data_IF_483718360176
#
_entry.id   IF_483718360176
#
_cell.length_a   1.000
_cell.length_b   1.000
_cell.length_c   1.000
_cell.angle_alpha   90.00
_cell.angle_beta   90.00
_cell.angle_gamma   90.00
#
_symmetry.space_group_name_H-M   'P 1'
#
loop_
_entity.id
_entity.type
_entity.pdbx_description
1 polymer ?
#
# COMPACT_ATOMS: atom_id res chain seq x y z
N UNK A 1 -1.13 33.47 -4.04
CA UNK A 1 -1.10 32.81 -3.29
C UNK A 1 0.63 32.45 -4.07
N UNK A 2 1.88 32.68 -3.70
CA UNK A 2 2.68 31.84 -3.95
C UNK A 2 2.62 30.50 -4.34
N UNK A 3 2.98 29.82 -5.41
CA UNK A 3 3.00 28.05 -5.68
C UNK A 3 4.08 28.06 -4.54
N UNK A 4 3.38 27.72 -3.16
CA UNK A 4 4.91 26.53 -2.55
C UNK A 4 4.53 25.27 -2.41
N UNK A 5 4.78 24.82 -3.13
CA UNK A 5 4.58 23.28 -3.51
C UNK A 5 4.91 21.71 -2.47
N UNK A 6 3.73 21.18 -2.29
CA UNK A 6 4.33 20.12 -1.45
C UNK A 6 5.33 19.13 -2.03
N UNK A 7 6.24 18.88 -0.77
CA UNK A 7 7.45 18.10 -1.48
C UNK A 7 7.15 16.39 -0.37
N UNK A 8 7.93 15.57 -0.37
CA UNK A 8 8.35 14.49 0.00
C UNK A 8 9.56 14.04 0.70
N UNK A 9 10.31 14.50 1.45
CA UNK A 9 11.25 14.82 2.50
C UNK A 9 12.58 13.51 2.34
N UNK A 10 11.76 12.56 2.89
CA UNK A 10 11.93 11.37 2.91
C UNK A 10 11.27 9.92 3.20
N UNK A 11 11.03 9.28 3.29
CA UNK A 11 10.33 7.81 3.09
C UNK A 11 10.88 6.66 3.87
N UNK A 12 10.74 5.79 4.40
CA UNK A 12 10.32 4.17 4.61
C UNK A 12 9.31 3.33 4.74
N UNK A 13 9.83 2.32 4.48
CA UNK A 13 8.75 1.37 4.61
C UNK A 13 9.61 -0.30 5.39
N UNK A 14 8.94 -0.82 6.18
CA UNK A 14 9.10 -2.27 6.61
C UNK A 14 9.34 -3.49 5.58
N UNK A 15 10.18 -4.56 5.46
CA UNK A 15 10.34 -5.75 4.77
C UNK A 15 8.79 -5.76 4.37
N UNK A 16 7.55 -6.72 3.42
CA UNK A 16 6.52 -7.02 3.55
C UNK A 16 6.76 -8.43 4.22
N UNK A 17 5.43 -8.78 5.38
CA UNK A 17 5.54 -10.22 5.55
C UNK A 17 4.70 -10.34 4.83
N UNK A 18 4.91 -12.55 5.08
CA UNK A 18 3.67 -13.52 4.51
C UNK A 18 2.35 -13.02 5.73
N UNK A 19 1.74 -14.13 5.29
CA UNK A 19 0.27 -14.53 6.02
C UNK A 19 0.89 -15.53 7.14
N UNK A 20 0.87 -15.56 8.56
CA UNK A 20 1.57 -16.21 9.51
C UNK A 20 3.38 -15.94 9.30
N UNK A 21 3.82 -15.31 8.73
CA UNK A 21 5.47 -15.36 8.56
C UNK A 21 6.29 -14.63 9.27
N UNK A 22 7.20 -13.63 8.88
CA UNK A 22 8.40 -13.41 9.83
C UNK A 22 8.05 -12.28 10.29
N UNK A 23 6.97 -11.62 10.48
CA UNK A 23 6.70 -10.51 11.23
C UNK A 23 5.16 -10.98 11.80
N UNK A 24 4.80 -11.39 12.03
CA UNK A 24 3.51 -12.34 12.45
C UNK A 24 3.78 -12.16 14.00
N UNK A 25 4.51 -11.60 14.94
CA UNK A 25 4.81 -11.56 15.97
C UNK A 25 4.49 -9.90 15.97
N UNK A 26 4.20 -8.83 14.95
CA UNK A 26 4.35 -7.52 15.25
C UNK A 26 3.27 -7.31 15.13
N UNK A 27 1.96 -6.26 16.17
CA UNK A 27 0.88 -5.72 15.90
C UNK A 27 1.06 -4.68 14.34
N UNK A 28 -0.09 -4.24 13.94
CA UNK A 28 0.43 -3.64 13.30
C UNK A 28 1.07 -1.87 13.59
N UNK A 29 0.26 -1.06 14.90
CA UNK A 29 1.43 -0.18 15.47
C UNK A 29 3.16 -0.48 15.15
N UNK A 30 3.16 -1.54 15.67
CA UNK A 30 4.58 -1.14 16.04
C UNK A 30 5.70 -1.48 14.61
N UNK A 31 4.87 -2.33 13.41
CA UNK A 31 5.61 -2.01 12.19
C UNK A 31 5.02 -0.40 11.78
N UNK A 32 4.01 0.11 12.23
CA UNK A 32 4.37 1.54 11.35
C UNK A 32 4.86 2.82 12.30
N UNK A 33 5.31 1.95 13.66
CA UNK A 33 6.60 2.73 14.71
C UNK A 33 8.20 2.97 13.69
N UNK A 34 8.38 1.65 13.35
CA UNK A 34 9.35 1.52 12.90
C UNK A 34 9.25 1.84 11.52
N UNK A 35 8.27 2.27 10.76
CA UNK A 35 8.55 2.94 9.63
C UNK A 35 8.59 4.52 10.10
N UNK A 36 7.88 5.17 10.50
CA UNK A 36 7.93 6.47 11.21
C UNK A 36 9.01 7.03 11.43
N UNK A 37 9.64 6.07 12.48
CA UNK A 37 10.97 6.58 13.13
C UNK A 37 11.96 6.79 12.10
N UNK A 38 11.90 5.29 11.09
CA UNK A 38 13.15 5.46 9.52
C UNK A 38 13.08 6.65 8.98
N UNK A 39 11.51 7.27 8.83
CA UNK A 39 11.30 8.46 8.14
C UNK A 39 11.65 9.68 8.80
N UNK A 40 11.74 9.61 9.99
CA UNK A 40 11.87 10.97 10.32
C UNK A 40 13.40 11.34 10.63
N UNK A 41 14.19 10.07 10.90
CA UNK A 41 15.47 9.79 10.94
C UNK A 41 16.15 10.14 9.64
N UNK A 42 15.85 9.68 8.44
CA UNK A 42 15.97 9.52 6.96
C UNK A 42 16.03 11.04 6.69
N UNK A 43 15.10 11.49 7.41
CA UNK A 43 14.42 13.30 7.08
C UNK A 43 15.64 14.52 7.83
N UNK A 44 16.45 13.92 8.54
CA UNK A 44 17.42 14.60 8.98
C UNK A 44 16.69 15.39 10.44
N UNK A 45 14.87 15.30 11.19
CA UNK A 45 14.45 15.88 11.70
C UNK A 45 14.56 15.78 12.94
N UNK A 46 14.19 16.00 13.84
CA UNK A 46 14.21 15.94 15.26
C UNK A 46 12.40 15.36 15.58
N UNK A 47 12.05 14.66 16.41
CA UNK A 47 10.62 13.92 16.51
C UNK A 47 10.13 14.90 16.94
N UNK A 48 10.52 16.41 17.66
CA UNK A 48 9.42 17.50 18.29
C UNK A 48 9.35 18.02 17.26
N UNK A 49 9.56 18.22 15.90
CA UNK A 49 9.14 18.84 14.90
C UNK A 49 7.88 17.96 13.64
N UNK A 50 7.70 17.16 14.17
CA UNK A 50 6.84 16.39 13.52
C UNK A 50 5.23 16.95 14.33
N UNK A 51 4.84 17.44 13.41
CA UNK A 51 3.07 18.32 14.56
C UNK A 51 2.17 17.15 14.45
N UNK A 52 2.09 16.33 13.15
CA UNK A 52 0.56 15.76 12.89
C UNK A 52 1.19 14.32 12.34
N UNK A 53 0.63 13.04 12.75
CA UNK A 53 0.84 11.65 12.23
C UNK A 53 -0.58 11.27 11.91
N UNK A 54 -0.63 11.01 10.28
CA UNK A 54 -1.85 10.02 10.13
C UNK A 54 -1.37 9.26 9.19
N UNK A 55 -2.08 8.03 9.58
CA UNK A 55 -1.95 6.43 9.12
C UNK A 55 -2.71 5.24 9.09
N UNK A 56 -2.92 4.91 7.76
CA UNK A 56 -3.94 4.19 7.14
C UNK A 56 -4.16 2.64 8.15
N UNK A 57 -5.18 2.25 8.39
CA UNK A 57 -4.76 0.60 9.22
C UNK A 57 -6.31 0.55 8.81
N UNK A 58 -6.71 -0.88 8.22
CA UNK A 58 -8.55 -1.12 7.92
C UNK A 58 -8.70 -2.26 8.55
N UNK A 59 -7.76 -2.90 9.59
CA UNK A 59 -8.39 -4.20 10.64
C UNK A 59 -7.74 -3.59 11.70
N UNK A 60 -8.34 -2.55 12.76
CA UNK A 60 -7.97 -1.79 13.39
C UNK A 60 -8.56 -2.72 15.01
N UNK A 61 -9.74 -3.88 14.85
CA UNK A 61 -9.86 -4.54 16.15
C UNK A 61 -9.18 -5.29 16.92
N UNK A 62 -9.07 -5.53 18.05
CA UNK A 62 -8.33 -6.07 19.01
C UNK A 62 -6.68 -5.20 19.28
N UNK A 63 -6.54 -3.89 18.06
CA UNK A 63 -4.93 -3.49 18.32
C UNK A 63 -5.00 -2.35 19.91
N UNK A 64 -6.32 -2.06 20.18
CA UNK A 64 -6.32 -0.62 21.31
C UNK A 64 -6.97 0.66 20.97
N UNK A 65 -6.48 1.54 21.38
CA UNK A 65 -7.21 2.79 21.06
C UNK A 65 -6.01 3.63 20.04
N UNK A 66 -6.55 4.03 19.45
CA UNK A 66 -5.95 4.86 18.08
C UNK A 66 -4.75 4.07 17.56
N UNK A 67 -4.28 3.63 17.16
CA UNK A 67 -3.50 2.72 16.21
C UNK A 67 -2.43 3.89 16.11
N UNK A 68 -2.58 4.70 14.90
CA UNK A 68 -1.95 5.88 14.39
C UNK A 68 -1.00 6.19 15.70
N UNK A 69 -1.53 6.74 16.86
CA UNK A 69 -0.74 7.25 17.72
C UNK A 69 0.33 6.46 18.32
N UNK A 70 -0.77 5.14 18.72
CA UNK A 70 0.55 4.20 19.50
C UNK A 70 1.84 3.80 18.37
N UNK A 71 1.73 4.29 17.13
CA UNK A 71 3.13 4.08 15.87
C UNK A 71 3.33 5.25 16.47
N UNK A 72 2.93 6.18 16.33
CA UNK A 72 4.07 7.19 16.58
C UNK A 72 4.72 7.86 18.18
N UNK A 73 4.01 7.15 18.89
CA UNK A 73 4.63 6.92 20.20
C UNK A 73 5.51 6.13 20.13
N UNK A 74 5.24 5.03 19.78
CA UNK A 74 6.80 4.10 20.00
C UNK A 74 7.52 4.32 18.49
N UNK A 75 7.03 5.28 17.60
CA UNK A 75 8.67 5.55 17.10
C UNK A 75 9.57 6.87 17.92
N UNK A 76 8.73 7.18 18.63
CA UNK A 76 9.41 8.52 19.83
C UNK A 76 8.96 9.91 19.65
N UNK A 77 7.86 9.89 18.80
CA UNK A 77 7.11 11.11 18.82
C UNK A 77 6.81 11.73 20.43
N UNK A 78 6.95 13.03 20.34
CA UNK A 78 6.53 13.76 21.10
C UNK A 78 5.00 13.56 21.58
N UNK A 79 4.72 13.67 22.69
CA UNK A 79 2.90 13.65 23.14
C UNK A 79 1.94 14.51 22.52
N UNK A 80 3.00 15.48 22.18
CA UNK A 80 2.32 16.92 21.59
C UNK A 80 1.73 16.33 19.92
N UNK A 81 2.75 15.86 19.35
CA UNK A 81 2.08 15.26 18.11
C UNK A 81 0.64 14.73 18.09
N UNK A 82 0.15 15.58 16.98
CA UNK A 82 -1.84 15.07 16.54
C UNK A 82 -1.60 13.47 15.58
N UNK A 83 -2.31 13.08 16.14
CA UNK A 83 -2.38 11.56 15.36
C UNK A 83 -3.93 11.29 14.61
N UNK A 84 -3.58 10.28 13.52
CA UNK A 84 -5.30 10.24 13.19
C UNK A 84 -5.08 8.90 12.54
N UNK A 85 -5.78 8.00 12.86
CA UNK A 85 -6.21 6.37 11.89
C UNK A 85 -7.10 6.60 11.07
N UNK A 86 -7.03 6.35 9.61
CA UNK A 86 -7.92 6.69 8.99
C UNK A 86 -7.68 4.84 8.06
N UNK A 87 -9.23 4.87 8.03
CA UNK A 87 -9.49 3.61 6.71
C UNK A 87 -10.65 4.40 5.15
N UNK A 88 -9.86 3.88 4.30
CA UNK A 88 -10.12 3.79 3.18
C UNK A 88 -9.56 2.68 2.22
N UNK A 89 -10.09 1.46 3.13
CA UNK A 89 -9.43 0.21 2.27
C UNK A 89 -8.57 0.21 2.24
N UNK A 90 -7.61 -0.76 0.85
CA UNK A 90 -6.49 -0.46 0.45
C UNK A 90 -6.08 0.81 -0.05
N UNK A 91 -7.02 2.19 -0.19
CA UNK A 91 -6.29 3.03 -0.76
C UNK A 91 -5.53 4.06 0.83
N UNK A 92 -6.11 3.40 1.90
CA UNK A 92 -5.61 4.31 3.52
C UNK A 92 -4.52 4.93 3.36
N UNK A 93 -3.31 4.06 2.84
CA UNK A 93 -1.95 5.11 2.85
C UNK A 93 -1.70 5.91 2.37
N UNK A 94 -2.12 6.13 0.89
CA UNK A 94 -2.30 6.40 -0.13
C UNK A 94 -3.03 7.90 0.46
N UNK A 95 -4.46 7.91 0.75
CA UNK A 95 -5.36 8.54 1.45
C UNK A 95 -4.83 9.75 2.22
N UNK A 96 -4.26 9.33 3.29
CA UNK A 96 -3.08 9.35 4.35
C UNK A 96 -2.38 10.56 3.51
N UNK A 97 -1.45 10.36 2.80
CA UNK A 97 -0.49 11.06 2.23
C UNK A 97 -1.64 12.45 1.73
N UNK A 98 -2.79 11.97 0.88
CA UNK A 98 -3.49 13.05 0.48
C UNK A 98 -4.19 14.05 1.06
N UNK A 99 -4.56 13.25 2.38
CA UNK A 99 -5.09 14.43 3.24
C UNK A 99 -3.55 15.30 3.67
N UNK A 100 -2.95 14.82 4.25
CA UNK A 100 -1.22 15.40 4.95
C UNK A 100 -1.16 16.31 3.82
N UNK A 101 -1.08 16.13 2.22
CA UNK A 101 -0.78 17.00 1.22
C UNK A 101 -1.79 18.40 1.60
N UNK A 102 -3.49 17.89 1.57
CA UNK A 102 -3.73 19.05 1.45
C UNK A 102 -4.11 20.20 2.99
N UNK A 103 -4.02 19.40 4.38
CA UNK A 103 -3.43 19.92 5.23
C UNK A 103 -2.54 21.07 5.31
N UNK A 104 -1.37 20.36 4.93
CA UNK A 104 -0.18 21.29 4.34
C UNK A 104 -0.63 22.67 3.38
N UNK A 105 -0.80 22.22 2.18
CA UNK A 105 -1.25 23.24 1.14
C UNK A 105 -1.74 24.20 1.91
N UNK A 106 -2.91 23.83 2.68
CA UNK A 106 -3.74 24.96 3.87
C UNK A 106 -3.16 25.54 4.70
N UNK A 107 -1.84 24.80 5.13
CA UNK A 107 -1.57 25.81 6.06
C UNK A 107 -1.98 25.49 7.82
N UNK A 108 -2.26 24.31 7.67
CA UNK A 108 -2.93 23.89 8.93
C UNK A 108 -1.47 23.34 10.16
N UNK A 109 -0.77 22.50 9.15
CA UNK A 109 0.58 21.99 9.47
C UNK A 109 1.64 22.27 8.94
N UNK A 110 2.83 22.31 9.22
CA UNK A 110 4.19 22.95 8.64
C UNK A 110 5.17 21.17 8.30
N UNK A 111 5.00 20.19 8.67
CA UNK A 111 5.55 19.17 9.02
C UNK A 111 4.89 17.93 9.33
N UNK A 112 4.41 16.94 8.57
CA UNK A 112 3.72 15.64 8.81
C UNK A 112 4.46 14.59 8.38
N UNK A 113 3.86 13.29 9.13
CA UNK A 113 4.43 11.91 8.53
C UNK A 113 3.04 11.47 8.07
N UNK A 114 2.89 10.79 7.04
CA UNK A 114 1.53 10.24 6.47
C UNK A 114 2.36 8.90 5.78
N UNK A 115 1.29 7.84 5.73
CA UNK A 115 1.65 6.47 5.93
C UNK A 115 0.19 5.77 5.93
N UNK A 116 0.86 4.18 6.42
CA UNK A 116 0.25 3.22 6.45
C UNK A 116 0.54 2.27 7.00
N UNK A 117 -0.07 1.06 7.61
CA UNK A 117 0.38 0.32 8.75
C UNK A 117 -0.53 -0.79 8.09
N UNK A 118 -0.33 -2.41 8.43
CA UNK A 118 -1.22 -3.46 8.68
C UNK A 118 -0.85 -4.72 9.69
N UNK A 119 -1.72 -5.35 10.00
CA UNK A 119 -1.01 -6.95 10.44
C UNK A 119 -2.40 -7.87 10.06
N UNK A 120 -2.28 -8.28 9.25
CA UNK A 120 -3.29 -9.07 8.58
C UNK A 120 -3.34 -10.09 9.60
N UNK A 121 -2.21 -10.79 9.53
CA UNK A 121 -2.26 -12.65 10.40
C UNK A 121 -2.61 -11.82 11.90
N UNK A 122 -2.63 -10.74 12.33
CA UNK A 122 -3.11 -10.34 13.66
C UNK A 122 -4.83 -9.92 13.58
N UNK A 123 -4.85 -10.30 13.14
CA UNK A 123 -6.30 -9.97 12.58
C UNK A 123 -7.40 -10.78 13.63
N UNK A 124 -8.18 -10.16 14.44
CA UNK A 124 -8.80 -11.15 15.37
C UNK A 124 -9.95 -11.66 15.04
N UNK A 125 -10.64 -13.21 15.27
CA UNK A 125 -12.17 -13.41 15.22
C UNK A 125 -12.92 -12.76 16.00
N UNK A 126 -14.10 -12.64 15.36
CA UNK A 126 -14.90 -11.50 16.60
C UNK A 126 -16.13 -12.75 16.68
N UNK A 127 -17.16 -12.07 17.89
CA UNK A 127 -18.02 -12.66 18.44
C UNK A 127 -19.37 -11.52 18.14
N UNK A 128 -19.99 -11.47 16.74
CA UNK A 128 -21.77 -10.90 16.65
C UNK A 128 -22.11 -10.96 18.09
N UNK A 129 -23.24 -10.03 18.59
CA UNK A 129 -24.39 -10.28 19.22
C UNK A 129 -23.47 -10.56 20.40
N UNK A 130 -22.67 -10.69 21.05
CA UNK A 130 -22.26 -11.67 21.85
C UNK A 130 -22.55 -10.30 23.12
N UNK A 131 -22.45 -8.85 23.16
CA UNK A 131 -22.87 -7.75 24.01
C UNK A 131 -24.47 -8.23 24.60
N UNK A 132 -25.46 -8.72 23.94
CA UNK A 132 -26.30 -9.18 23.78
C UNK A 132 -26.47 -10.08 24.59
N UNK A 133 -25.87 -11.29 24.84
CA UNK A 133 -26.04 -12.65 25.17
C UNK A 133 -26.01 -13.55 23.92
N UNK A 134 -25.43 -14.56 23.93
CA UNK A 134 -26.04 -15.90 23.28
C UNK A 134 -27.17 -16.50 23.99
N UNK A 135 -28.59 -16.74 23.36
CA UNK A 135 -29.63 -17.07 24.45
C UNK A 135 -29.66 -18.39 24.12
N UNK A 136 -30.12 -18.77 23.22
CA UNK A 136 -30.42 -20.11 22.76
C UNK A 136 -29.42 -20.18 21.05
N UNK A 137 -29.32 -21.80 20.96
CA UNK A 137 -28.59 -22.16 19.61
C UNK A 137 -27.00 -21.71 19.26
N UNK A 138 -26.97 -22.44 18.01
CA UNK A 138 -25.47 -22.18 17.71
C UNK A 138 -24.92 -20.38 17.32
N UNK A 139 -23.76 -20.15 17.55
CA UNK A 139 -23.19 -18.95 16.63
C UNK A 139 -22.28 -19.12 16.03
N UNK A 140 -21.91 -17.52 15.25
CA UNK A 140 -20.73 -17.59 13.98
C UNK A 140 -19.87 -16.63 14.80
N UNK A 141 -18.47 -17.56 14.55
CA UNK A 141 -17.25 -16.74 14.96
C UNK A 141 -17.01 -16.09 13.49
N UNK A 142 -16.61 -14.84 13.24
CA UNK A 142 -16.46 -14.10 12.23
C UNK A 142 -14.85 -13.66 12.05
N UNK A 143 -14.25 -13.85 10.95
CA UNK A 143 -13.12 -13.35 10.45
C UNK A 143 -13.00 -12.19 10.49
N UNK A 144 -11.82 -11.25 11.11
CA UNK A 144 -12.32 -9.90 11.15
C UNK A 144 -11.35 -9.37 9.93
N UNK A 145 -10.43 -10.07 9.35
CA UNK A 145 -9.91 -9.84 8.39
C UNK A 145 -10.77 -10.35 7.03
N UNK A 146 -11.22 -11.44 6.83
CA UNK A 146 -12.14 -11.46 5.84
C UNK A 146 -13.26 -10.37 5.68
N UNK A 147 -14.31 -10.56 6.74
CA UNK A 147 -15.36 -9.88 6.91
C UNK A 147 -15.39 -8.31 6.64
N UNK A 148 -14.33 -7.38 7.19
CA UNK A 148 -14.15 -6.03 7.21
C UNK A 148 -13.07 -5.98 6.18
N UNK A 149 -12.61 -6.95 5.62
CA UNK A 149 -10.99 -6.03 4.61
C UNK A 149 -11.42 -6.99 3.66
N UNK A 150 -11.89 -8.60 2.89
CA UNK A 150 -11.83 -9.15 1.65
C UNK A 150 -13.34 -9.79 1.26
N UNK A 151 -14.47 -9.26 2.10
CA UNK A 151 -15.32 -9.75 1.51
C UNK A 151 -16.25 -8.15 1.29
N UNK A 152 -17.14 -8.96 0.19
CA UNK A 152 -17.81 -7.46 -0.26
C UNK A 152 -19.27 -6.83 0.70
N UNK A 153 -18.88 -5.59 1.23
CA UNK A 153 -20.42 -5.06 2.19
C UNK A 153 -21.44 -4.92 1.37
N UNK A 154 -21.39 -5.30 -0.17
CA UNK A 154 -22.73 -4.95 -0.53
C UNK A 154 -23.28 -6.40 -1.08
N UNK A 155 -22.59 -7.23 -1.28
CA UNK A 155 -22.95 -8.68 -1.87
C UNK A 155 -22.34 -9.51 -0.71
N UNK A 156 -23.19 -9.74 0.27
CA UNK A 156 -22.31 -10.49 1.26
C UNK A 156 -21.98 -11.96 1.58
N UNK A 157 -20.68 -12.19 1.51
CA UNK A 157 -20.66 -13.32 1.32
C UNK A 157 -19.23 -13.57 -0.09
N UNK A 158 -19.48 -12.62 -1.40
CA UNK A 158 -18.56 -12.37 -2.19
C UNK A 158 -17.28 -11.78 -1.83
N UNK A 159 -16.44 -12.69 -2.28
CA UNK A 159 -14.61 -12.58 -2.30
C UNK A 159 -14.30 -11.43 -3.25
N UNK A 160 -13.89 -10.58 -2.92
CA UNK A 160 -13.02 -9.55 -4.07
C UNK A 160 -12.48 -10.78 -5.27
N UNK A 161 -11.57 -11.67 -4.86
CA UNK A 161 -11.04 -12.30 -6.08
C UNK A 161 -12.47 -12.87 -7.00
N UNK A 162 -13.58 -12.33 -6.68
CA UNK A 162 -14.72 -13.03 -7.40
C UNK A 162 -15.22 -12.12 -8.33
N UNK A 163 -14.48 -10.85 -8.25
CA UNK A 163 -14.77 -9.47 -8.98
C UNK A 163 -13.71 -9.50 -10.24
N UNK A 164 -12.58 -10.36 -9.41
CA UNK A 164 -11.38 -10.49 -10.34
C UNK A 164 -11.84 -11.07 -10.75
N UNK A 165 -12.60 -12.07 -11.03
CA UNK A 165 -12.57 -13.24 -12.05
C UNK A 165 -13.89 -12.45 -13.02
N UNK A 166 -14.61 -11.43 -12.90
CA UNK A 166 -15.20 -10.80 -13.52
C UNK A 166 -14.74 -9.78 -14.32
N UNK A 167 -13.57 -9.22 -14.03
CA UNK A 167 -12.73 -8.33 -14.72
C UNK A 167 -11.87 -9.43 -15.36
N UNK A 168 -11.58 -10.56 -15.63
CA UNK A 168 -10.80 -11.09 -16.42
C UNK A 168 -11.54 -11.29 -17.51
N UNK A 169 -12.81 -12.10 -17.19
CA UNK A 169 -14.20 -12.15 -18.23
C UNK A 169 -14.27 -10.97 -18.94
N UNK A 170 -15.00 -9.80 -18.67
CA UNK A 170 -14.72 -8.65 -19.37
C UNK A 170 -13.80 -8.16 -20.06
N UNK A 171 -12.36 -8.46 -19.77
CA UNK A 171 -11.45 -8.07 -20.81
C UNK A 171 -10.92 -8.80 -21.46
N UNK A 172 -11.52 -10.54 -21.01
CA UNK A 172 -11.04 -11.45 -21.98
C UNK A 172 -9.42 -11.85 -21.61
N UNK A 173 -8.87 -11.74 -20.39
CA UNK A 173 -7.33 -12.28 -19.82
C UNK A 173 -7.53 -13.68 -19.71
N UNK A 174 -7.00 -14.44 -20.46
CA UNK A 174 -6.29 -15.65 -20.97
C UNK A 174 -5.82 -15.69 -18.73
N UNK A 175 -5.77 -17.63 -18.83
CA UNK A 175 -5.04 -17.44 -17.84
C UNK A 175 -3.61 -17.44 -17.84
N UNK A 176 -3.16 -17.88 -18.95
CA UNK A 176 -1.88 -17.74 -19.23
C UNK A 176 -1.32 -16.57 -19.29
N UNK A 177 -2.28 -15.51 -20.07
CA UNK A 177 -1.66 -14.10 -19.26
C UNK A 177 -1.74 -13.05 -18.42
N UNK A 178 -2.34 -13.54 -17.14
CA UNK A 178 -2.59 -13.32 -15.76
C UNK A 178 -1.19 -14.00 -14.83
N UNK A 179 -1.07 -15.46 -15.00
CA UNK A 179 0.16 -16.34 -14.79
C UNK A 179 1.58 -15.35 -15.31
N UNK A 180 1.49 -15.02 -16.42
CA UNK A 180 2.58 -14.54 -17.26
C UNK A 180 3.09 -12.80 -16.25
N UNK A 181 2.04 -12.24 -16.15
CA UNK A 181 1.84 -11.40 -15.82
C UNK A 181 2.67 -11.28 -13.79
N UNK A 182 1.87 -12.30 -13.30
CA UNK A 182 2.51 -12.30 -11.82
C UNK A 182 3.77 -13.47 -12.28
N UNK A 183 4.01 -13.96 -12.45
CA UNK A 183 5.53 -14.15 -13.03
C UNK A 183 6.96 -13.53 -13.42
N UNK A 184 6.48 -12.67 -14.07
CA UNK A 184 7.20 -11.37 -14.22
C UNK A 184 7.18 -10.68 -13.00
N UNK A 185 5.94 -10.34 -12.50
CA UNK A 185 6.23 -9.37 -11.20
C UNK A 185 7.19 -9.94 -9.79
N UNK A 186 7.20 -11.63 -10.19
CA UNK A 186 8.02 -12.24 -8.65
C UNK A 186 9.42 -12.29 -9.13
N UNK A 187 9.51 -12.10 -10.84
CA UNK A 187 10.60 -12.04 -11.19
C UNK A 187 11.76 -10.67 -10.56
N UNK A 188 10.82 -9.69 -11.35
CA UNK A 188 11.05 -8.22 -10.70
C UNK A 188 11.24 -7.62 -9.15
N UNK A 189 10.82 -8.41 -8.53
CA UNK A 189 10.64 -8.70 -6.86
C UNK A 189 11.64 -9.46 -6.33
N UNK A 190 12.03 -10.38 -6.75
CA UNK A 190 13.14 -11.05 -6.67
C UNK A 190 14.41 -10.50 -7.12
N UNK A 191 14.48 -10.12 -8.38
CA UNK A 191 15.73 -8.66 -8.61
C UNK A 191 16.35 -7.79 -7.64
N UNK A 192 15.17 -6.81 -7.47
CA UNK A 192 14.68 -5.96 -6.83
C UNK A 192 15.63 -5.98 -5.17
N UNK A 193 15.39 -7.13 -4.46
CA UNK A 193 15.79 -7.45 -3.44
C UNK A 193 16.95 -8.20 -3.19
N UNK A 194 17.68 -9.01 -4.41
CA UNK A 194 18.86 -9.37 -4.39
C UNK A 194 19.84 -8.47 -5.05
N UNK A 195 19.39 -7.55 -5.80
CA UNK A 195 20.30 -6.56 -5.88
C UNK A 195 20.12 -5.39 -5.18
N UNK A 196 19.46 -5.40 -3.93
CA UNK A 196 19.27 -4.46 -3.00
C UNK A 196 18.34 -2.96 -3.42
N UNK A 197 18.35 -3.35 -4.10
CA UNK A 197 17.32 -1.89 -4.66
C UNK A 197 15.93 -1.40 -3.99
N UNK A 198 15.49 -2.28 -2.83
CA UNK A 198 14.89 -1.76 -1.76
C UNK A 198 15.93 -1.32 -0.75
N UNK A 199 16.97 -1.81 -0.89
CA UNK A 199 17.69 -1.35 0.41
C UNK A 199 17.68 0.29 1.20
N UNK A 200 17.36 1.42 -0.04
CA UNK A 200 17.19 2.45 0.20
C UNK A 200 16.02 2.47 1.21
N UNK A 201 14.80 1.65 0.70
CA UNK A 201 13.33 2.41 1.16
C UNK A 201 13.23 1.11 2.62
N UNK A 202 14.01 0.17 2.73
CA UNK A 202 13.64 -0.68 3.55
C UNK A 202 14.66 -0.41 5.21
N UNK A 203 13.77 -0.63 6.00
CA UNK A 203 13.96 -0.60 7.48
C UNK A 203 14.17 -1.57 8.03
N UNK A 204 15.24 -2.85 8.64
CA UNK A 204 15.54 -3.60 9.13
C UNK A 204 14.61 -3.98 10.38
N UNK A 205 13.84 -5.27 10.68
CA UNK A 205 12.77 -5.41 11.79
C UNK A 205 13.88 -6.60 12.38
N UNK A 206 14.05 -5.84 13.85
CA UNK A 206 14.55 -7.11 14.63
C UNK A 206 13.08 -8.58 15.13
N UNK A 207 13.94 -9.41 14.94
CA UNK A 207 12.81 -10.59 15.55
C UNK A 207 13.99 -11.51 16.67
N UNK A 208 13.23 -11.86 17.27
CA UNK A 208 13.90 -12.83 18.40
C UNK A 208 13.35 -14.23 17.95
N UNK A 209 14.48 -14.94 17.58
CA UNK A 209 15.02 -16.31 17.03
C UNK A 209 15.39 -17.18 18.55
N UNK A 210 14.54 -17.53 19.27
CA UNK A 210 15.39 -18.18 20.71
C UNK A 210 15.43 -17.45 21.25
N UNK A 211 16.85 -17.28 21.45
CA UNK A 211 17.96 -16.19 22.03
C UNK A 211 18.56 -15.28 21.13
N UNK A 212 18.67 -15.19 20.33
CA UNK A 212 19.57 -15.02 19.41
C UNK A 212 18.24 -13.43 18.46
N UNK A 213 19.10 -12.51 18.45
CA UNK A 213 18.32 -11.31 17.82
C UNK A 213 18.41 -11.92 15.77
N UNK A 214 17.77 -11.84 15.05
CA UNK A 214 17.52 -11.99 13.18
C UNK A 214 16.88 -10.53 13.21
N UNK A 215 17.55 -9.79 11.99
CA UNK A 215 17.44 -8.72 11.34
C UNK A 215 16.37 -9.56 10.19
N UNK A 216 15.29 -9.06 9.42
CA UNK A 216 14.38 -8.98 8.43
C UNK A 216 14.63 -7.90 7.85
N UNK A 217 15.46 -7.96 6.42
CA UNK A 217 15.35 -6.71 5.95
C UNK A 217 14.90 -6.80 4.42
N UNK A 218 14.81 -8.20 3.82
CA UNK A 218 14.23 -8.30 2.60
C UNK A 218 12.69 -8.84 2.47
N UNK A 219 11.94 -8.61 1.52
CA UNK A 219 10.57 -9.11 1.14
C UNK A 219 10.22 -10.49 1.52
N UNK A 220 9.64 -10.93 2.36
CA UNK A 220 9.41 -12.28 2.51
C UNK A 220 8.53 -13.25 1.14
N UNK A 221 7.72 -13.11 0.52
CA UNK A 221 7.45 -13.70 -0.34
C UNK A 221 7.46 -14.09 -1.44
N UNK A 222 8.85 -13.02 -2.33
CA UNK A 222 9.31 -13.16 -3.34
C UNK A 222 10.13 -14.32 -3.50
N UNK A 223 10.88 -14.79 -2.24
CA UNK A 223 11.54 -15.86 -2.01
C UNK A 223 10.69 -17.01 -1.75
N UNK A 224 9.85 -17.11 -1.33
CA UNK A 224 8.96 -18.84 -1.11
C UNK A 224 7.68 -18.64 -1.81
N UNK A 225 8.10 -18.22 -3.24
CA UNK A 225 6.82 -18.56 -4.35
C UNK A 225 7.73 -19.36 -5.23
N UNK A 226 7.11 -20.66 -5.86
CA UNK A 226 7.76 -21.47 -7.19
C UNK A 226 7.07 -21.25 -8.01
N UNK A 227 8.29 -20.46 -9.41
CA UNK A 227 7.55 -20.45 -10.51
C UNK A 227 6.49 -21.80 -11.45
N UNK A 228 7.85 -22.91 -11.14
CA UNK A 228 7.19 -24.28 -11.87
C UNK A 228 5.83 -24.55 -11.52
N UNK A 229 5.28 -24.09 -9.90
CA UNK A 229 3.84 -24.36 -9.96
C UNK A 229 2.72 -23.51 -9.99
N UNK A 230 3.31 -21.91 -10.37
CA UNK A 230 1.99 -20.83 -10.58
C UNK A 230 1.31 -21.60 -12.24
N UNK A 231 2.08 -22.23 -12.75
CA UNK A 231 0.75 -22.89 -14.08
C UNK A 231 -0.04 -23.83 -13.35
N UNK A 232 -0.16 -24.74 -12.77
CA UNK A 232 -0.87 -25.58 -12.01
C UNK A 232 -1.36 -25.15 -10.86
N UNK A 233 -1.49 -23.84 -10.69
CA UNK A 233 -2.48 -24.04 -9.71
C UNK A 233 -3.95 -23.77 -9.88
N UNK A 234 -4.97 -23.79 -8.95
CA UNK A 234 -6.45 -24.14 -9.28
C UNK A 234 -6.79 -22.78 -8.67
N UNK A 235 -7.71 -22.47 -9.87
CA UNK A 235 -8.70 -21.12 -9.29
C UNK A 235 -9.09 -21.18 -8.00
N UNK A 236 -8.90 -20.02 -7.44
CA UNK A 236 -9.28 -19.94 -5.79
C UNK A 236 -11.04 -19.55 -5.84
N UNK A 237 -11.19 -18.48 -6.56
CA UNK A 237 -12.50 -18.14 -6.67
C UNK A 237 -13.51 -18.71 -7.61
N UNK A 238 -13.65 -19.38 -8.55
CA UNK A 238 -14.27 -19.72 -9.30
C UNK A 238 -13.91 -21.34 -9.51
N UNK A 239 -14.83 -22.52 -9.80
CA UNK A 239 -14.24 -23.92 -10.44
C UNK A 239 -13.91 -23.45 -11.67
N UNK A 240 -14.26 -23.01 -12.40
CA UNK A 240 -13.92 -23.08 -14.07
C UNK A 240 -13.04 -21.34 -13.77
N UNK A 241 -12.50 -20.66 -12.74
CA UNK A 241 -11.88 -19.33 -13.14
C UNK A 241 -10.57 -19.75 -13.59
N UNK A 242 -10.19 -18.34 -13.33
CA UNK A 242 -8.66 -18.34 -14.13
C UNK A 242 -7.74 -17.38 -12.87
N UNK A 243 -8.33 -16.83 -11.85
CA UNK A 243 -7.74 -16.29 -10.24
C UNK A 243 -7.17 -16.92 -9.56
N UNK A 244 -5.90 -17.23 -9.38
CA UNK A 244 -5.02 -18.05 -8.36
C UNK A 244 -4.76 -17.68 -7.38
N UNK A 245 -3.85 -18.04 -6.59
CA UNK A 245 -3.10 -17.66 -5.21
C UNK A 245 -1.87 -16.51 -6.16
N UNK A 246 -1.62 -17.18 -7.26
CA UNK A 246 0.08 -16.89 -7.21
C UNK A 246 -0.35 -15.51 -8.28
N UNK A 247 -1.40 -14.74 -8.83
CA UNK A 247 -1.97 -14.02 -9.68
C UNK A 247 -3.20 -12.88 -8.78
N UNK A 248 -3.06 -13.46 -7.90
CA UNK A 248 -3.60 -12.56 -6.61
C UNK A 248 -2.39 -12.23 -5.87
N UNK A 249 -2.41 -10.74 -4.92
CA UNK A 249 -1.78 -10.33 -3.72
C UNK A 249 -1.37 -11.53 -2.60
N UNK A 250 -0.76 -11.78 -1.97
CA UNK A 250 -0.84 -12.62 -0.74
C UNK A 250 -1.24 -11.69 0.73
N UNK A 251 -2.12 -12.01 1.53
CA UNK A 251 -2.12 -11.77 3.08
C UNK A 251 -0.76 -11.29 3.36
N UNK A 252 -0.89 -10.32 3.96
CA UNK A 252 0.89 -9.53 3.93
C UNK A 252 0.30 -8.66 5.50
N UNK A 253 1.68 -8.13 5.76
CA UNK A 253 2.17 -7.76 7.07
C UNK A 253 3.08 -6.65 7.12
N UNK A 254 2.55 -5.22 7.10
CA UNK A 254 4.12 -4.31 6.97
C UNK A 254 3.32 -2.95 7.13
N UNK A 255 4.38 -1.88 7.31
CA UNK A 255 4.19 -0.70 7.06
C UNK A 255 5.25 0.22 6.09
N UNK A 256 4.25 1.26 5.72
CA UNK A 256 5.21 2.52 4.95
C UNK A 256 5.25 3.88 5.88
N UNK A 257 5.91 4.65 5.85
CA UNK A 257 5.53 6.16 5.85
C UNK A 257 6.45 7.02 5.06
N UNK A 258 5.69 8.56 5.09
CA UNK A 258 6.32 9.69 4.10
C UNK A 258 6.58 10.84 5.35
N UNK A 259 7.87 11.53 4.80
CA UNK A 259 7.83 12.95 5.77
C UNK A 259 7.26 14.23 4.81
N UNK A 260 6.57 14.82 4.59
CA UNK A 260 5.54 15.94 3.79
C UNK A 260 6.00 16.59 4.86
N UNK A 261 6.26 17.77 3.85
CA UNK A 261 6.14 19.35 4.12
C UNK A 261 5.80 19.99 2.92
N UNK A 262 5.94 21.85 3.03
CA UNK A 262 5.72 22.51 1.83
C UNK A 262 7.33 22.79 1.61
N UNK A 263 7.70 23.26 0.25
CA UNK A 263 9.61 23.08 -0.12
C UNK A 263 10.11 24.51 0.38
N UNK A 264 9.24 25.21 0.83
CA UNK A 264 10.25 26.49 1.33
C UNK A 264 10.16 25.86 3.20
N UNK A 265 9.87 24.96 3.67
CA UNK A 265 9.95 24.50 4.87
C UNK A 265 11.14 24.01 5.33
N UNK A 266 11.22 22.73 3.56
CA UNK A 266 12.21 22.28 3.45
C UNK A 266 13.73 22.76 2.99
N UNK A 267 13.43 23.79 2.50
CA UNK A 267 14.49 24.41 2.07
C UNK A 267 15.39 25.65 3.45
N UNK A 268 14.09 25.95 4.30
CA UNK A 268 14.40 26.83 4.88
C UNK A 268 15.26 25.63 6.31
N UNK A 269 14.79 24.77 6.27
CA UNK A 269 15.49 23.72 7.09
C UNK A 269 16.74 22.79 6.46
N UNK A 270 16.95 23.23 5.67
CA UNK A 270 18.33 22.58 4.80
C UNK A 270 17.90 21.15 4.28
N UNK A 271 16.69 21.25 4.34
CA UNK A 271 16.96 19.72 3.34
C UNK A 271 16.32 19.24 2.23
N UNK A 272 16.65 18.10 1.49
CA UNK A 272 16.95 17.46 0.45
C UNK A 272 15.41 17.30 0.61
N UNK A 273 14.95 17.34 -0.84
CA UNK A 273 13.88 17.06 -1.09
C UNK A 273 13.88 15.50 -1.91
N UNK A 274 13.01 14.46 -2.17
CA UNK A 274 12.99 13.57 -3.03
C UNK A 274 12.10 13.57 -3.80
N UNK A 275 10.91 14.16 -3.98
CA UNK A 275 10.15 14.22 -4.95
C UNK A 275 9.07 15.41 -4.61
N UNK A 276 8.50 15.79 -5.70
CA UNK A 276 7.38 17.09 -5.52
C UNK A 276 5.93 16.06 -5.65
N UNK A 277 5.01 16.28 -5.37
CA UNK A 277 3.42 16.10 -5.46
C UNK A 277 3.11 17.17 -5.91
N UNK A 278 2.63 16.58 -7.53
CA UNK A 278 2.03 17.71 -8.05
C UNK A 278 0.23 17.41 -7.99
N UNK A 279 -0.07 16.54 -7.84
CA UNK A 279 -1.32 16.61 -7.54
C UNK A 279 -2.00 15.35 -7.07
N UNK A 280 -3.15 14.44 -6.74
CA UNK A 280 -4.25 14.01 -6.49
C UNK A 280 -5.58 13.33 -6.87
N UNK A 281 -5.97 12.09 -7.64
CA UNK A 281 -7.20 11.82 -7.38
C UNK A 281 -8.11 10.78 -6.44
N UNK A 282 -8.79 10.68 -6.73
CA UNK A 282 -9.78 10.04 -6.13
C UNK A 282 -11.32 9.27 -7.48
N UNK A 283 -11.62 8.05 -7.68
CA UNK A 283 -12.34 7.95 -8.14
C UNK A 283 -13.55 7.06 -7.43
N UNK A 284 -14.40 6.93 -7.71
CA UNK A 284 -15.86 5.58 -7.46
C UNK A 284 -16.54 5.52 -8.61
N UNK A 285 -16.96 4.42 -8.76
CA UNK A 285 -18.03 3.86 -9.37
C UNK A 285 -18.86 2.91 -8.43
N UNK A 286 -19.69 1.80 -9.24
CA UNK A 286 -20.35 0.82 -8.64
C UNK A 286 -18.88 -0.42 -8.16
N UNK A 287 -19.36 -0.65 -6.87
CA UNK A 287 -18.77 -1.59 -5.97
C UNK A 287 -18.43 -2.45 -6.82
N UNK A 288 -18.87 -3.59 -7.56
CA UNK A 288 -18.62 -4.28 -8.37
C UNK A 288 -17.56 -3.80 -9.10
N UNK A 289 -16.80 -3.08 -9.81
CA UNK A 289 -16.50 -2.78 -10.79
C UNK A 289 -15.00 -1.83 -9.92
N UNK A 290 -14.64 -2.31 -8.52
CA UNK A 290 -13.32 -1.91 -7.94
C UNK A 290 -12.34 -2.44 -8.77
N UNK A 291 -12.00 -3.37 -9.34
CA UNK A 291 -11.11 -3.88 -10.12
C UNK A 291 -10.45 -2.97 -11.38
N UNK A 292 -11.71 -2.26 -12.02
CA UNK A 292 -11.21 -1.46 -12.88
C UNK A 292 -10.87 0.02 -12.35
N UNK A 293 -11.45 0.45 -11.51
CA UNK A 293 -11.67 1.89 -10.62
C UNK A 293 -10.15 2.97 -10.94
N UNK A 294 -9.02 2.03 -10.65
CA UNK A 294 -7.53 2.82 -11.24
C UNK A 294 -7.37 3.62 -12.28
N UNK A 295 -8.04 2.94 -13.59
CA UNK A 295 -8.62 4.03 -14.82
C UNK A 295 -9.29 4.93 -14.61
N UNK A 296 -10.20 4.93 -13.76
CA UNK A 296 -10.79 6.90 -13.72
C UNK A 296 -9.76 7.47 -12.55
N UNK A 297 -9.02 7.12 -11.70
CA UNK A 297 -8.05 7.64 -10.84
C UNK A 297 -7.22 8.39 -11.74
N UNK A 298 -6.81 7.31 -12.69
CA UNK A 298 -5.04 7.83 -13.64
C UNK A 298 -5.83 8.83 -14.12
N UNK A 299 -7.30 8.71 -15.15
CA UNK A 299 -7.16 9.74 -16.31
C UNK A 299 -8.15 10.71 -15.35
N UNK A 300 -8.60 10.90 -14.13
CA UNK A 300 -9.01 12.36 -13.34
C UNK A 300 -7.10 12.92 -13.04
N UNK A 301 -6.72 12.38 -12.66
CA UNK A 301 -4.80 12.50 -12.68
C UNK A 301 -4.48 13.21 -13.90
N UNK A 302 -4.31 12.69 -14.79
CA UNK A 302 -3.84 13.58 -16.04
C UNK A 302 -4.26 14.49 -16.61
N UNK A 303 -5.74 14.46 -16.45
CA UNK A 303 -6.13 15.96 -16.77
C UNK A 303 -6.68 17.02 -15.35
N UNK A 304 -6.17 16.74 -14.37
CA UNK A 304 -5.69 17.80 -13.40
C UNK A 304 -4.12 17.92 -13.43
N UNK A 305 -2.94 17.08 -13.72
CA UNK A 305 -1.85 17.81 -14.11
C UNK A 305 -1.37 17.98 -15.99
N UNK A 306 -2.70 17.91 -16.42
CA UNK A 306 -2.07 18.25 -17.15
C UNK A 306 -0.58 17.08 -18.55
N UNK A 307 -1.14 15.93 -17.45
CA UNK A 307 -0.10 15.31 -18.20
C UNK A 307 -0.68 14.10 -19.17
N UNK A 308 0.25 12.92 -19.94
CA UNK A 308 -0.21 12.38 -20.70
C UNK A 308 0.66 11.19 -20.09
N UNK A 309 0.88 9.94 -20.38
CA UNK A 309 1.60 8.97 -20.98
C UNK A 309 2.42 8.94 -21.14
N UNK A 310 3.05 10.13 -21.87
CA UNK A 310 3.91 10.40 -22.71
C UNK A 310 4.95 10.96 -21.48
N UNK A 311 4.67 11.83 -20.93
CA UNK A 311 4.67 12.71 -20.08
C UNK A 311 5.22 11.50 -18.46
N UNK A 312 4.76 10.38 -18.28
CA UNK A 312 5.12 9.76 -17.45
C UNK A 312 6.40 8.42 -17.51
N UNK A 313 6.93 8.60 -16.88
CA UNK A 313 7.86 7.57 -17.13
C UNK A 313 7.70 6.12 -16.40
N UNK A 314 8.09 6.33 -15.20
CA UNK A 314 6.90 5.18 -14.55
C UNK A 314 5.62 4.84 -13.93
N UNK A 315 4.63 3.79 -13.67
CA UNK A 315 3.86 3.81 -12.99
C UNK A 315 4.31 2.88 -11.98
N UNK A 316 2.95 2.33 -10.45
CA UNK A 316 2.89 1.89 -9.48
C UNK A 316 1.82 1.71 -9.36
N UNK A 317 1.11 0.77 -9.89
CA UNK A 317 -0.21 0.66 -10.09
C UNK A 317 -0.55 -1.05 -8.99
N UNK A 318 -1.30 -0.72 -8.21
CA UNK A 318 -1.15 -1.94 -7.12
C UNK A 318 -2.07 -3.18 -7.54
N UNK A 319 -0.76 -4.44 -7.53
CA UNK A 319 -1.43 -5.54 -7.80
C UNK A 319 -2.22 -6.81 -6.57
N UNK A 320 -3.82 -6.13 -6.43
CA UNK A 320 -4.27 -6.36 -5.67
C UNK A 320 -4.84 -7.82 -6.55
N UNK A 321 -5.11 -7.84 -7.46
CA UNK A 321 -5.23 -9.00 -8.24
C UNK A 321 -4.23 -8.60 -10.41
N UNK A 322 -3.10 -9.56 -10.26
CA UNK A 322 -2.86 -9.21 -12.00
C UNK A 322 -3.97 -8.67 -12.97
N UNK A 323 -5.64 -8.56 -12.69
CA UNK A 323 -6.07 -8.45 -13.56
C UNK A 323 -6.62 -6.57 -13.52
N UNK A 324 -6.00 -6.18 -12.44
CA UNK A 324 -6.15 -4.91 -12.10
C UNK A 324 -5.06 -4.09 -12.94
N UNK A 325 -3.58 -4.15 -12.37
CA UNK A 325 -2.50 -3.44 -13.53
C UNK A 325 -3.08 -4.16 -14.74
N UNK A 326 -3.40 -5.00 -15.18
CA UNK A 326 -3.54 -5.72 -17.26
C UNK A 326 -4.74 -4.57 -17.06
N UNK A 327 -5.42 -4.46 -16.63
CA UNK A 327 -7.33 -3.55 -16.97
C UNK A 327 -6.26 -2.16 -17.27
N UNK A 328 -5.65 -1.18 -16.01
CA UNK A 328 -5.34 -0.41 -16.02
C UNK A 328 -4.52 0.28 -17.29
N UNK A 329 -3.52 -0.52 -17.55
CA UNK A 329 -2.39 -1.15 -18.73
C UNK A 329 -2.86 -1.01 -19.98
N UNK A 330 -4.28 -1.93 -20.22
CA UNK A 330 -5.05 -1.75 -21.59
C UNK A 330 -5.34 -0.78 -21.60
N UNK A 331 -6.18 -0.19 -21.23
CA UNK A 331 -6.88 1.41 -21.61
C UNK A 331 -6.26 2.84 -21.38
N UNK A 332 -4.99 2.25 -20.19
CA UNK A 332 -4.24 3.47 -21.07
C UNK A 332 -3.01 3.59 -21.84
N UNK A 333 -3.00 2.53 -22.74
CA UNK A 333 -1.59 1.91 -23.31
C UNK A 333 -0.72 1.22 -23.03
N UNK A 334 -0.53 1.42 -21.49
CA UNK A 334 0.64 1.12 -20.92
C UNK A 334 1.89 0.15 -21.02
N UNK A 335 3.00 0.04 -21.61
CA UNK A 335 4.03 -0.43 -21.62
C UNK A 335 3.96 -1.18 -20.58
N UNK A 336 4.53 -2.46 -20.62
CA UNK A 336 4.79 -3.25 -18.97
C UNK A 336 5.92 -2.55 -18.34
N UNK A 337 6.94 -2.61 -19.54
CA UNK A 337 8.18 -2.08 -19.15
C UNK A 337 8.57 -0.56 -18.06
N UNK A 338 7.25 -0.02 -18.14
CA UNK A 338 7.26 1.16 -17.17
C UNK A 338 5.93 0.95 -15.88
N UNK A 339 5.53 -0.17 -15.85
CA UNK A 339 4.69 -0.43 -14.77
C UNK A 339 5.34 -1.62 -13.77
N UNK A 340 4.91 -1.27 -12.76
CA UNK A 340 5.92 -2.40 -11.50
C UNK A 340 7.49 -2.76 -11.78
N UNK A 341 8.26 -2.00 -12.20
CA UNK A 341 9.18 -2.27 -12.54
C UNK A 341 10.24 -3.45 -11.52
N UNK A 342 9.99 -3.26 -10.29
CA UNK A 342 10.52 -3.84 -9.11
C UNK A 342 9.54 -5.17 -8.71
N UNK A 343 8.28 -5.28 -9.58
CA UNK A 343 7.40 -6.03 -9.19
C UNK A 343 6.65 -5.78 -8.17
N UNK A 344 5.06 -5.90 -8.28
CA UNK A 344 4.00 -5.64 -7.30
C UNK A 344 3.37 -6.39 -6.48
N UNK A 345 2.50 -6.37 -5.60
CA UNK A 345 1.71 -6.72 -4.81
C UNK A 345 1.61 -8.31 -4.51
N UNK A 346 1.57 -8.87 -6.20
CA UNK A 346 1.26 -10.89 -6.81
C UNK A 346 2.94 -11.04 -6.35
N UNK A 347 3.54 -10.25 -5.88
CA UNK A 347 5.21 -11.41 -5.88
C UNK A 347 5.34 -10.37 -4.29
N UNK A 348 5.27 -8.86 -3.47
CA UNK A 348 5.50 -8.76 -2.76
C UNK A 348 4.88 -8.60 -1.28
N UNK A 349 3.26 -8.58 -1.85
CA UNK A 349 2.14 -8.83 -0.77
C UNK A 349 1.49 -7.14 -0.70
N UNK A 350 0.31 -7.38 0.26
CA UNK A 350 -0.49 -6.36 -0.14
C UNK A 350 -1.06 -6.03 1.43
N UNK A 351 -0.39 -5.77 2.04
CA UNK A 351 -1.01 -5.27 3.69
C UNK A 351 -2.22 -4.09 3.54
N UNK A 352 -3.22 -4.36 3.42
CA UNK A 352 -4.44 -3.06 2.85
C UNK A 352 -4.17 -2.08 3.21
N UNK A 353 -3.87 -1.66 4.64
CA UNK A 353 -3.74 -0.32 4.73
C UNK A 353 -2.39 0.49 4.70
N UNK A 354 -1.56 -0.21 4.36
CA UNK A 354 0.13 0.45 4.00
C UNK A 354 0.11 0.25 2.92
N UNK A 355 -0.45 -0.53 1.66
CA UNK A 355 0.01 -0.70 0.54
C UNK A 355 -0.45 0.80 -0.22
N UNK A 356 -0.89 1.76 0.11
CA UNK A 356 -1.39 2.57 -0.72
C UNK A 356 -0.19 3.57 -0.09
N UNK A 357 0.70 3.86 0.74
CA UNK A 357 1.88 4.68 0.94
C UNK A 357 3.33 3.68 0.21
N UNK A 358 3.05 2.36 0.72
CA UNK A 358 4.23 1.72 0.15
C UNK A 358 4.30 1.62 -1.77
N UNK A 359 3.74 1.93 -2.14
CA UNK A 359 3.59 2.21 -3.85
C UNK A 359 4.55 3.08 -4.44
N UNK A 360 4.11 4.51 -3.21
CA UNK A 360 4.36 5.83 -3.67
C UNK A 360 6.02 5.56 -3.22
N UNK A 361 6.70 5.20 -2.39
CA UNK A 361 7.80 4.63 -1.57
C UNK A 361 8.60 3.75 -2.92
N UNK A 362 8.07 2.71 -3.53
CA UNK A 362 8.89 2.47 -4.07
C UNK A 362 8.78 2.54 -5.63
N UNK A 363 7.41 3.81 -5.91
CA UNK A 363 7.43 4.63 -7.21
C UNK A 363 9.00 5.38 -7.20
N UNK A 364 9.19 6.32 -5.89
CA UNK A 364 10.61 6.54 -5.87
C UNK A 364 11.60 6.15 -6.27
N UNK A 365 11.45 5.32 -5.62
CA UNK A 365 12.82 4.28 -5.60
C UNK A 365 12.92 3.77 -6.78
N UNK A 366 12.10 3.57 -7.46
CA UNK A 366 11.95 2.96 -8.98
C UNK A 366 12.53 4.22 -10.10
N UNK A 367 12.32 5.56 -9.94
CA UNK A 367 12.69 6.40 -10.21
C UNK A 367 13.70 6.66 -10.39
N UNK A 368 14.03 7.16 -9.01
CA UNK A 368 15.76 7.11 -8.81
C UNK A 368 16.65 6.01 -9.49
N UNK A 369 16.43 4.86 -9.45
CA UNK A 369 17.36 3.98 -9.73
C UNK A 369 16.77 3.87 -12.33
N UNK A 370 16.28 4.14 -12.27
CA UNK A 370 16.25 4.17 -13.85
C UNK A 370 16.27 6.00 -14.12
N UNK A 371 16.45 6.67 -13.17
CA UNK A 371 17.08 7.99 -14.09
C UNK A 371 15.56 8.82 -14.32
N UNK A 372 14.76 8.07 -13.84
CA UNK A 372 13.36 8.62 -14.52
C UNK A 372 13.20 10.01 -13.49
N UNK A 373 12.13 10.80 -14.09
CA UNK A 373 11.52 11.75 -12.83
C UNK A 373 9.74 11.86 -12.77
N UNK A 374 9.02 11.96 -13.56
CA UNK A 374 8.02 11.38 -13.41
C UNK A 374 7.25 9.98 -13.22
N UNK A 375 6.34 10.03 -12.08
CA UNK A 375 5.68 8.84 -12.00
C UNK A 375 4.04 9.16 -11.04
N UNK A 376 3.14 7.85 -11.39
CA UNK A 376 2.07 7.64 -10.72
C UNK A 376 1.90 6.24 -10.03
N UNK A 377 1.55 6.87 -9.06
CA UNK A 377 0.83 5.83 -8.18
C UNK A 377 -0.48 5.60 -8.17
N UNK A 378 -1.26 4.36 -8.16
CA UNK A 378 -2.72 4.59 -7.94
C UNK A 378 -2.99 2.73 -7.62
N UNK A 379 -3.91 2.41 -7.24
CA UNK A 379 -4.62 1.30 -6.13
C UNK A 379 -5.90 1.31 -6.57
N UNK A 380 -6.60 0.09 -6.54
CA UNK A 380 -8.36 0.01 -6.31
C UNK A 380 -8.54 -0.21 -5.02
N UNK A 381 -9.74 0.30 -4.89
CA UNK A 381 -10.21 -0.13 -3.31
C UNK A 381 -11.75 -0.50 -3.23
N UNK A 382 -11.74 -1.50 -2.42
CA UNK A 382 -12.66 -2.31 -1.93
C UNK A 382 -13.79 -1.65 -1.80
N UNK A 383 -15.45 -1.83 -2.53
CA UNK A 383 -16.53 -0.64 -2.55
C UNK A 383 -16.40 0.28 -3.40
N UNK A 384 -15.54 -0.39 -4.87
CA UNK A 384 -15.83 0.33 -6.21
C UNK A 384 -14.90 1.78 -6.53
N UNK A 385 -13.70 1.94 -5.35
CA UNK A 385 -12.81 3.74 -5.07
C UNK A 385 -11.73 2.69 -6.03
N UNK A 386 -11.34 3.63 -6.25
CA UNK A 386 -9.19 4.31 -6.58
C UNK A 386 -8.87 5.65 -6.18
N UNK A 387 -7.12 5.73 -5.45
CA UNK A 387 -7.11 6.72 -5.25
C UNK A 387 -5.53 7.07 -6.52
N UNK A 388 -5.10 7.69 -7.20
CA UNK A 388 -3.94 8.09 -7.85
C UNK A 388 -3.55 9.26 -7.93
N UNK A 389 -1.68 9.48 -7.43
CA UNK A 389 -0.55 10.52 -6.94
C UNK A 389 -0.10 10.81 -7.69
N UNK A 390 0.47 11.65 -8.26
CA UNK A 390 1.26 12.13 -9.44
C UNK A 390 2.38 12.91 -8.44
N UNK A 391 3.68 12.52 -9.00
CA UNK A 391 5.25 12.42 -8.15
C UNK A 391 6.31 12.76 -8.85
N UNK A 392 6.91 14.07 -9.20
CA UNK A 392 8.16 14.32 -9.45
C UNK A 392 9.52 14.54 -9.08
N UNK A 393 10.50 13.59 -9.23
CA UNK A 393 11.75 13.87 -8.43
C UNK A 393 11.88 14.65 -8.63
N UNK A 394 12.72 15.29 -7.48
CA UNK A 394 13.29 16.86 -7.31
C UNK A 394 14.90 16.89 -7.96
#
# INVERSE_FOLDING_TARGET
>A
MQNDPIVITAVARTPMGGFNGDLKSFAAAELGAAAIRAAVERAGLKPAQIEEVIMGCVLPAGQGQAPARQAALGAGLPQATGCTTINKMCGSGMKAAMFAHDMLAAGTNSIMVAGGMESMTNAPYLLPKARAGYRMGHQQVIDHMFFDGLEDAYEKGRLMGSFAEDCAASFQFTREEQDRFAITSLERAQAANTNGWFAWETVPIAIKAGKEERFIEADEQPFKANFEKIPTLKPTFRKDGTVTAANSSSISDGAAALVMMRRSTAERLGLATLALIHGHSTHAQAPALFTTAPIGAIKSLYEKTGWTDRDVDLYEINEAFAVVTMAAMREHKLAHAKVNIHGGACALGHPIGASGARIIVSLIGALRKTGGKRGIASLCIGGGEATAMAIELS
#
